data_IF_296366679700
#
_entry.id   IF_296366679700
#
_cell.length_a   1.000
_cell.length_b   1.000
_cell.length_c   1.000
_cell.angle_alpha   90.00
_cell.angle_beta   90.00
_cell.angle_gamma   90.00
#
_symmetry.space_group_name_H-M   'P 1'
#
loop_
_entity.id
_entity.type
_entity.pdbx_description
1 polymer ?
#
# COMPACT_ATOMS: atom_id res chain seq x y z
N UNK A 1 3.26 11.62 13.08
CA UNK A 1 3.00 10.39 13.46
C UNK A 1 1.76 10.34 12.66
N UNK A 2 0.47 10.63 13.20
CA UNK A 2 -0.60 10.03 12.94
C UNK A 2 -1.43 10.27 11.82
N UNK A 3 -1.12 10.76 10.75
CA UNK A 3 -1.39 11.11 9.82
C UNK A 3 -1.01 9.96 8.47
N UNK A 4 -1.94 9.87 7.75
CA UNK A 4 -2.09 9.19 6.34
C UNK A 4 -1.31 10.14 5.25
N UNK A 5 -0.56 9.89 4.10
CA UNK A 5 -0.27 10.86 3.22
C UNK A 5 -0.64 10.08 1.46
N UNK A 6 -0.10 10.59 0.88
CA UNK A 6 -0.06 10.46 -0.35
C UNK A 6 -1.53 9.26 -0.78
N UNK A 7 -1.38 9.21 -2.10
CA UNK A 7 -2.55 8.24 -2.82
C UNK A 7 -2.88 6.88 -2.41
N UNK A 8 -1.57 6.52 -1.36
CA UNK A 8 -1.87 4.52 -0.62
C UNK A 8 -2.37 5.31 0.43
N UNK A 9 -2.47 6.16 1.42
CA UNK A 9 -2.89 6.55 2.54
C UNK A 9 -1.87 5.71 3.46
N UNK A 10 -0.71 6.03 3.40
CA UNK A 10 0.50 5.65 4.47
C UNK A 10 0.90 5.97 5.48
N UNK A 11 0.56 5.69 6.61
CA UNK A 11 0.98 6.16 8.25
C UNK A 11 1.78 6.73 7.90
N UNK A 12 2.14 8.15 8.76
CA UNK A 12 3.83 8.33 8.45
C UNK A 12 4.55 7.76 9.53
N UNK A 13 3.83 7.23 10.51
CA UNK A 13 4.35 6.35 12.10
C UNK A 13 5.83 5.25 11.29
N UNK A 14 5.03 4.68 9.75
CA UNK A 14 5.99 3.68 9.09
C UNK A 14 7.27 4.12 9.05
N UNK A 15 8.02 5.42 8.81
CA UNK A 15 8.73 5.81 8.40
C UNK A 15 10.04 5.08 8.84
N UNK A 16 10.19 4.53 9.60
CA UNK A 16 11.73 3.42 9.87
C UNK A 16 11.11 2.20 8.82
N UNK A 17 10.12 1.52 8.83
CA UNK A 17 9.93 0.70 8.10
C UNK A 17 10.18 0.81 6.28
N UNK A 18 10.00 1.93 6.34
CA UNK A 18 10.34 2.68 4.89
C UNK A 18 11.85 2.83 4.52
N UNK A 19 12.35 2.84 5.53
CA UNK A 19 13.97 3.18 4.94
C UNK A 19 14.02 4.77 5.31
N UNK A 20 13.48 5.43 6.12
CA UNK A 20 13.51 6.73 6.13
C UNK A 20 14.18 7.09 7.66
N UNK A 21 14.79 7.61 7.63
CA UNK A 21 15.75 8.03 9.38
C UNK A 21 14.77 8.56 10.47
N UNK A 22 13.75 9.70 9.72
CA UNK A 22 13.24 10.31 10.49
C UNK A 22 11.53 10.68 9.14
N UNK A 23 10.54 11.06 10.33
CA UNK A 23 9.28 11.55 9.86
C UNK A 23 9.37 12.64 9.12
N UNK A 24 10.38 13.61 8.38
CA UNK A 24 10.67 14.47 8.04
C UNK A 24 10.75 14.20 6.05
N UNK A 25 11.63 13.06 6.41
CA UNK A 25 12.21 12.05 5.01
C UNK A 25 11.33 11.71 4.48
N UNK A 26 10.16 11.06 5.35
CA UNK A 26 8.63 10.37 4.71
C UNK A 26 8.52 11.21 4.03
N UNK A 27 7.64 12.30 5.11
CA UNK A 27 7.07 13.09 3.74
C UNK A 27 7.57 14.26 3.13
N UNK A 28 8.79 14.29 2.93
CA UNK A 28 9.50 15.10 1.50
C UNK A 28 9.35 13.42 0.17
N UNK A 29 9.28 12.59 0.99
CA UNK A 29 9.09 11.89 -0.55
C UNK A 29 7.86 11.56 -1.13
N UNK A 30 6.10 11.91 -0.04
CA UNK A 30 5.34 11.65 0.30
C UNK A 30 5.25 13.01 -1.27
N UNK A 31 5.78 14.29 -0.15
CA UNK A 31 5.20 15.74 -1.29
C UNK A 31 6.03 15.58 -2.26
N UNK A 32 7.21 14.57 -2.80
CA UNK A 32 8.01 15.26 -4.30
C UNK A 32 7.46 14.52 -5.17
N UNK A 33 6.06 13.97 -5.14
CA UNK A 33 5.38 13.68 -6.08
C UNK A 33 4.88 12.21 -6.28
N UNK A 34 4.55 11.97 -7.30
CA UNK A 34 3.75 10.19 -7.55
C UNK A 34 5.23 9.25 -7.50
N UNK A 35 6.44 9.44 -8.08
CA UNK A 35 7.59 8.69 -7.84
C UNK A 35 7.96 8.21 -6.34
N UNK A 36 8.09 9.23 -5.92
CA UNK A 36 8.46 9.32 -4.25
C UNK A 36 7.31 8.58 -3.52
N UNK A 37 5.76 8.79 -3.79
CA UNK A 37 5.01 7.95 -3.34
C UNK A 37 4.79 6.28 -3.94
N UNK A 38 5.54 6.21 -4.45
CA UNK A 38 5.51 4.82 -5.21
C UNK A 38 6.67 4.12 -4.41
N UNK A 39 8.08 4.55 -4.26
CA UNK A 39 9.12 4.39 -3.66
C UNK A 39 8.41 4.20 -1.92
N UNK A 40 7.63 4.90 -1.45
CA UNK A 40 7.30 4.39 0.00
C UNK A 40 6.15 3.51 -0.10
N UNK A 41 5.27 2.99 -0.70
CA UNK A 41 4.52 2.01 -1.55
C UNK A 41 5.20 1.29 -1.18
N UNK A 42 6.12 0.49 -1.95
CA UNK A 42 6.67 -0.22 -2.65
C UNK A 42 7.77 -0.73 -1.35
N UNK A 43 8.17 0.17 -0.71
CA UNK A 43 8.95 0.14 0.58
C UNK A 43 8.31 -0.67 1.54
N UNK A 44 6.76 0.18 1.97
CA UNK A 44 6.00 -0.32 2.87
C UNK A 44 5.65 -1.91 2.49
N UNK A 45 4.66 -2.10 1.64
CA UNK A 45 4.13 -3.28 0.93
C UNK A 45 5.28 -4.46 1.03
N UNK A 46 6.53 -4.36 0.92
CA UNK A 46 7.72 -5.31 1.23
C UNK A 46 8.12 -5.46 2.58
N UNK A 47 8.11 -4.50 3.67
CA UNK A 47 8.33 -4.57 4.84
C UNK A 47 7.42 -4.57 5.86
N UNK A 48 5.85 -4.08 5.65
CA UNK A 48 5.03 -4.59 6.66
C UNK A 48 3.83 -5.14 6.12
N UNK A 49 3.54 -5.47 4.88
CA UNK A 49 2.37 -6.42 4.02
C UNK A 49 2.72 -7.69 3.64
N UNK A 50 3.62 -8.12 3.98
CA UNK A 50 4.73 -9.67 3.40
C UNK A 50 2.95 -10.47 2.63
N UNK A 51 2.27 -10.38 3.45
CA UNK A 51 0.84 -11.19 2.82
C UNK A 51 -0.13 -10.31 1.81
N UNK A 52 0.23 -9.51 1.41
CA UNK A 52 -0.19 -8.73 0.31
C UNK A 52 1.00 -8.83 -0.67
N UNK A 53 1.76 -9.18 -0.44
CA UNK A 53 2.65 -9.28 -1.45
C UNK A 53 3.11 -10.48 -2.07
N UNK A 54 3.21 -11.41 -1.09
CA UNK A 54 2.27 -12.86 -1.63
C UNK A 54 1.11 -13.03 -2.63
N UNK A 55 0.19 -12.45 -1.63
CA UNK A 55 -1.31 -12.52 -2.47
C UNK A 55 -0.88 -11.65 -4.25
N UNK A 56 -0.08 -10.30 -4.35
CA UNK A 56 -0.03 -10.26 -5.67
C UNK A 56 0.59 -11.37 -6.40
N UNK A 57 1.73 -11.60 -5.89
CA UNK A 57 2.86 -12.83 -6.84
C UNK A 57 1.78 -14.20 -7.38
N UNK A 58 0.95 -14.16 -6.30
CA UNK A 58 -0.31 -15.33 -6.56
C UNK A 58 -1.53 -15.24 -7.21
N UNK A 59 -1.67 -13.84 -7.80
CA UNK A 59 -3.11 -13.22 -7.99
C UNK A 59 -3.79 -13.41 -6.94
N UNK A 60 -3.99 -13.90 -5.85
CA UNK A 60 -4.90 -14.22 -4.86
C UNK A 60 -5.47 -12.41 -4.36
N UNK A 61 -6.21 -11.81 -5.23
CA UNK A 61 -7.01 -10.47 -4.95
C UNK A 61 -7.17 -10.44 -3.51
N UNK A 62 -8.42 -11.15 -3.26
CA UNK A 62 -9.04 -10.93 -1.99
C UNK A 62 -8.14 -11.41 -0.66
N UNK A 63 -6.70 -12.08 -0.67
CA UNK A 63 -5.52 -12.04 -0.03
C UNK A 63 -4.65 -10.78 -0.06
N UNK A 64 -4.81 -10.04 -1.06
CA UNK A 64 -4.58 -8.79 -1.03
C UNK A 64 -5.20 -7.25 -0.87
N UNK A 65 -6.84 -7.25 -0.80
CA UNK A 65 -7.73 -6.28 -0.36
C UNK A 65 -7.80 -6.60 1.09
N UNK A 66 -7.70 -7.84 1.82
CA UNK A 66 -7.73 -8.38 3.60
C UNK A 66 -6.42 -7.93 4.20
N UNK A 67 -5.18 -7.94 3.29
CA UNK A 67 -4.09 -7.80 3.69
C UNK A 67 -3.78 -6.51 3.79
N UNK A 68 -4.28 -5.79 3.15
CA UNK A 68 -3.81 -4.28 2.86
C UNK A 68 -5.12 -3.57 3.64
N UNK A 69 -6.18 -3.66 3.55
CA UNK A 69 -7.13 -2.86 4.07
C UNK A 69 -7.80 -2.98 5.57
N UNK A 70 -7.56 -4.35 5.89
CA UNK A 70 -7.76 -5.24 7.22
C UNK A 70 -8.90 -6.29 6.49
N UNK A 71 -9.74 -7.11 7.46
CA UNK A 71 -10.26 -8.13 7.34
C UNK A 71 -11.56 -7.58 7.18
N UNK A 72 -12.01 -6.61 7.51
CA UNK A 72 -13.31 -5.87 7.49
C UNK A 72 -13.46 -5.09 6.01
N UNK A 73 -12.56 -5.27 5.29
CA UNK A 73 -12.89 -4.69 4.09
C UNK A 73 -13.69 -4.76 2.97
N UNK A 74 -14.44 -6.13 3.21
CA UNK A 74 -15.87 -6.10 2.22
C UNK A 74 -16.99 -5.37 2.64
N UNK A 75 -16.99 -5.16 3.71
CA UNK A 75 -18.12 -4.31 4.60
C UNK A 75 -17.90 -2.77 4.19
N UNK A 76 -16.45 -2.02 4.03
CA UNK A 76 -16.57 -0.88 3.54
C UNK A 76 -16.60 -0.90 1.66
N UNK A 77 -15.92 -1.82 1.04
CA UNK A 77 -15.65 -2.22 -0.29
C UNK A 77 -15.44 -3.23 -0.54
N UNK A 78 -16.83 -3.83 -1.22
CA UNK A 78 -17.25 -5.37 -1.22
C UNK A 78 -16.20 -5.78 -2.45
N UNK A 79 -16.03 -4.63 -3.64
CA UNK A 79 -15.64 -4.76 -5.12
C UNK A 79 -13.66 -4.49 -5.04
N UNK A 80 -13.36 -4.00 -4.26
CA UNK A 80 -11.82 -3.73 -4.42
C UNK A 80 -10.94 -5.04 -4.57
N UNK A 81 -11.27 -6.24 -4.48
CA UNK A 81 -10.71 -7.30 -5.31
C UNK A 81 -10.97 -7.36 -6.81
N UNK A 82 -12.33 -7.15 -6.87
CA UNK A 82 -12.63 -7.52 -8.34
C UNK A 82 -12.32 -6.38 -9.21
N UNK A 83 -11.96 -5.44 -8.52
CA UNK A 83 -11.40 -4.09 -9.36
C UNK A 83 -9.59 -4.41 -9.51
N UNK A 84 -9.30 -5.05 -8.46
CA UNK A 84 -7.82 -5.29 -8.69
C UNK A 84 -7.74 -6.32 -9.90
N UNK A 85 -8.34 -7.38 -9.83
CA UNK A 85 -8.49 -8.66 -10.69
C UNK A 85 -8.29 -7.88 -12.18
N UNK A 86 -9.59 -6.71 -12.29
CA UNK A 86 -9.79 -6.42 -13.51
C UNK A 86 -9.10 -5.03 -14.32
N UNK A 87 -8.28 -4.63 -13.08
CA UNK A 87 -6.89 -3.30 -13.58
C UNK A 87 -5.82 -4.16 -13.79
N UNK A 88 -5.84 -5.72 -13.35
CA UNK A 88 -4.34 -6.32 -13.78
C UNK A 88 -4.89 -6.96 -14.88
N UNK A 89 -6.04 -7.74 -15.66
CA UNK A 89 -6.06 -7.82 -16.79
C UNK A 89 -5.88 -7.01 -17.75
N UNK A 90 -6.19 -5.93 -17.55
CA UNK A 90 -6.30 -5.03 -18.50
C UNK A 90 -4.79 -4.16 -19.11
N UNK A 91 -3.53 -4.17 -17.58
CA UNK A 91 -2.70 -3.75 -17.69
C UNK A 91 -1.41 -4.76 -18.01
N UNK A 92 -1.72 -5.85 -18.19
CA UNK A 92 -0.79 -6.92 -18.46
C UNK A 92 0.10 -7.10 -19.49
#
# INVERSE_FOLDING_TARGET
>A
MACSWGGFQILGEYYPSCGCANIFEIVNKFISGTNGQAEIFVAFMKNMKPAAVKGLQTHSWEQVAAAYNGSGWRASNPDYAIHLAAYYDQFK
#
